data_IF_136610384036
#
_entry.id   IF_136610384036
#
_cell.length_a   1.000
_cell.length_b   1.000
_cell.length_c   1.000
_cell.angle_alpha   90.00
_cell.angle_beta   90.00
_cell.angle_gamma   90.00
#
_symmetry.space_group_name_H-M   'P 1'
#
loop_
_entity.id
_entity.type
_entity.pdbx_description
1 polymer ?
#
# COMPACT_ATOMS: atom_id res chain seq x y z
N UNK A 1 13.05 1.05 21.10
CA UNK A 1 12.16 0.80 20.39
C UNK A 1 12.46 1.82 18.89
N UNK A 2 12.23 1.14 17.54
CA UNK A 2 12.77 1.76 16.51
C UNK A 2 11.47 2.47 15.79
N UNK A 3 11.55 3.66 15.30
CA UNK A 3 11.11 4.85 14.77
C UNK A 3 10.77 4.83 13.40
N UNK A 4 9.10 3.71 13.44
CA UNK A 4 8.85 3.61 11.65
C UNK A 4 8.04 4.77 11.11
N UNK A 5 8.39 5.58 10.04
CA UNK A 5 8.11 6.25 8.91
C UNK A 5 6.66 5.31 8.64
N UNK A 6 5.53 5.93 9.07
CA UNK A 6 4.23 5.16 8.17
C UNK A 6 4.20 6.37 6.36
N UNK A 7 4.25 5.36 5.61
CA UNK A 7 4.27 6.05 4.38
C UNK A 7 2.03 6.05 3.98
N UNK A 8 1.53 5.59 4.72
CA UNK A 8 -0.06 5.96 4.33
C UNK A 8 0.01 6.91 5.22
N UNK A 9 -1.17 7.64 4.78
CA UNK A 9 -1.98 9.06 5.61
C UNK A 9 -3.25 8.05 6.62
N UNK A 10 -3.56 6.82 6.20
CA UNK A 10 -4.88 6.27 7.06
C UNK A 10 -4.02 5.29 7.96
N UNK A 11 -4.32 4.59 9.07
CA UNK A 11 -3.80 3.54 9.57
C UNK A 11 -5.00 3.14 10.38
N UNK A 12 -4.83 1.47 10.30
CA UNK A 12 -5.28 0.63 10.95
C UNK A 12 -5.33 -0.44 11.71
N UNK A 13 -5.31 -0.90 13.13
CA UNK A 13 -4.93 -2.06 13.56
C UNK A 13 -5.69 -3.37 12.44
N UNK A 14 -4.62 -4.32 12.71
CA UNK A 14 -4.98 -5.95 12.64
C UNK A 14 -6.27 -6.21 12.96
N UNK A 15 -6.72 -5.94 14.05
CA UNK A 15 -8.48 -6.27 14.91
C UNK A 15 -8.85 -5.59 13.72
N UNK A 16 -9.21 -4.20 13.56
CA UNK A 16 -10.08 -3.34 12.65
C UNK A 16 -10.11 -4.17 11.29
N UNK A 17 -8.99 -5.14 10.28
CA UNK A 17 -8.93 -5.02 9.20
C UNK A 17 -9.54 -6.32 9.83
N UNK A 18 -9.67 -7.05 10.63
CA UNK A 18 -10.71 -8.57 10.75
C UNK A 18 -11.65 -8.29 10.71
N UNK A 19 -12.39 -7.30 11.61
CA UNK A 19 -13.39 -6.48 11.56
C UNK A 19 -14.28 -6.60 10.35
N UNK A 20 -13.54 -5.88 9.78
CA UNK A 20 -14.24 -5.01 8.39
C UNK A 20 -13.14 -4.91 7.53
N UNK A 21 -12.78 -5.89 6.70
CA UNK A 21 -11.82 -5.36 5.80
C UNK A 21 -11.78 -4.47 4.68
N UNK A 22 -13.35 -4.55 4.64
CA UNK A 22 -13.47 -3.67 3.28
C UNK A 22 -14.34 -2.25 3.49
N UNK A 23 -14.27 -2.11 4.96
CA UNK A 23 -14.18 -0.95 5.34
C UNK A 23 -13.65 -0.06 5.59
N UNK A 24 -12.08 -0.42 6.26
CA UNK A 24 -10.90 -0.11 6.07
C UNK A 24 -10.15 0.19 5.28
N UNK A 25 -10.44 -0.07 3.81
CA UNK A 25 -10.01 0.36 2.76
C UNK A 25 -10.80 1.05 1.81
N UNK A 26 -12.24 1.42 2.06
CA UNK A 26 -12.61 2.31 1.44
C UNK A 26 -12.57 3.71 1.89
N UNK A 27 -12.16 3.51 2.94
CA UNK A 27 -12.12 5.15 3.96
C UNK A 27 -10.62 5.64 3.42
N UNK A 28 -10.03 5.20 2.70
CA UNK A 28 -8.75 5.81 2.22
C UNK A 28 -8.87 6.28 0.95
N UNK A 29 -8.87 7.86 0.90
CA UNK A 29 -9.00 8.24 -0.33
C UNK A 29 -7.57 8.00 -1.05
N UNK A 30 -6.61 7.83 -0.63
CA UNK A 30 -5.71 7.46 -1.02
C UNK A 30 -5.14 6.16 -1.80
N UNK A 31 -6.33 5.24 -1.32
CA UNK A 31 -6.34 3.75 -1.28
C UNK A 31 -4.88 3.01 -1.05
N UNK A 32 -4.36 3.98 0.02
CA UNK A 32 -3.09 2.84 0.85
C UNK A 32 -3.69 3.06 2.79
N UNK A 33 -3.44 2.34 3.30
CA UNK A 33 -3.53 1.77 4.57
C UNK A 33 -2.59 1.59 5.28
N UNK A 34 -1.93 2.22 6.28
CA UNK A 34 -0.79 1.24 6.77
C UNK A 34 -1.27 0.15 7.95
N UNK A 35 -1.29 -0.99 7.81
CA UNK A 35 -1.72 -1.79 9.24
C UNK A 35 -1.05 -2.20 10.34
N UNK A 36 -1.28 -1.80 11.53
CA UNK A 36 -0.38 -2.41 12.59
C UNK A 36 -0.67 -3.72 13.41
N UNK A 37 0.15 -4.48 13.70
CA UNK A 37 0.24 -4.85 15.04
C UNK A 37 1.31 -4.77 15.83
N UNK A 38 0.51 -4.47 17.29
CA UNK A 38 0.83 -4.42 18.31
C UNK A 38 1.57 -3.16 18.37
N UNK A 39 1.20 -1.94 17.70
CA UNK A 39 1.81 -0.47 17.66
C UNK A 39 2.77 -0.77 16.55
N UNK A 40 3.07 -1.87 15.44
CA UNK A 40 3.90 -2.02 14.81
C UNK A 40 3.99 -2.23 13.53
N UNK A 41 3.99 -1.13 12.25
CA UNK A 41 3.49 -1.34 10.88
C UNK A 41 3.79 -2.75 10.09
N UNK A 42 3.19 -3.62 9.84
CA UNK A 42 3.08 -5.08 9.53
C UNK A 42 3.16 -4.78 8.22
N UNK A 43 2.26 -4.53 7.19
CA UNK A 43 2.14 -4.27 6.04
C UNK A 43 1.24 -2.68 5.33
N UNK A 44 1.71 -2.57 4.33
CA UNK A 44 0.49 -1.67 3.59
C UNK A 44 -0.78 -2.44 3.12
N UNK A 45 -1.91 -2.10 2.93
CA UNK A 45 -3.26 -2.81 2.29
C UNK A 45 -3.19 -1.53 1.55
N UNK A 46 -3.52 -2.00 -0.10
CA UNK A 46 -3.89 -0.79 -0.66
C UNK A 46 -4.95 -1.41 -1.84
N UNK A 47 -6.12 -0.45 -2.66
CA UNK A 47 -7.03 -0.92 -3.27
C UNK A 47 -6.51 -1.78 -4.57
N UNK A 48 -7.29 -2.57 -5.32
CA UNK A 48 -7.19 -3.27 -6.46
C UNK A 48 -6.86 -1.95 -7.77
N UNK A 49 -7.40 -1.07 -7.66
CA UNK A 49 -7.20 -0.12 -8.72
C UNK A 49 -5.55 0.71 -8.43
N UNK A 50 -5.25 0.98 -7.47
CA UNK A 50 -4.45 1.46 -7.20
C UNK A 50 -3.07 0.06 -7.46
N UNK A 51 -3.51 -0.94 -6.99
CA UNK A 51 -2.45 -2.05 -7.48
C UNK A 51 -2.19 -2.06 -8.97
N UNK A 52 -3.43 -2.09 -9.54
CA UNK A 52 -2.86 -2.16 -11.63
C UNK A 52 -2.49 -0.74 -11.52
N UNK A 53 -2.99 0.26 -11.51
CA UNK A 53 -1.45 1.18 -11.77
C UNK A 53 -0.53 1.05 -11.71
N UNK A 54 0.36 0.79 -9.90
CA UNK A 54 1.31 0.48 -9.67
C UNK A 54 1.99 -0.53 -10.65
N UNK A 55 1.30 -1.50 -11.41
CA UNK A 55 1.87 -2.66 -12.40
C UNK A 55 2.00 -2.18 -13.63
N UNK A 56 1.46 -1.02 -13.90
CA UNK A 56 1.61 -0.47 -14.93
C UNK A 56 2.87 0.69 -15.02
N UNK A 57 2.81 1.09 -14.30
CA UNK A 57 4.10 1.99 -13.89
C UNK A 57 5.06 1.26 -13.77
N UNK A 58 5.49 -0.14 -13.30
CA UNK A 58 6.50 -0.68 -13.31
C UNK A 58 6.79 -1.47 -14.76
N UNK A 59 5.90 -1.61 -15.68
CA UNK A 59 6.08 -2.53 -16.89
C UNK A 59 6.44 -1.34 -17.53
N UNK A 60 6.13 -0.11 -17.65
CA UNK A 60 6.61 1.31 -18.60
C UNK A 60 7.91 1.00 -18.27
N UNK A 61 8.47 1.19 -16.67
CA UNK A 61 9.75 1.32 -16.16
C UNK A 61 10.76 0.47 -16.84
N UNK A 62 10.28 -0.68 -16.80
CA UNK A 62 11.09 -1.89 -17.78
C UNK A 62 11.36 -1.76 -18.93
N UNK A 63 10.36 -1.21 -19.94
CA UNK A 63 10.09 -0.99 -21.45
C UNK A 63 11.00 0.11 -21.53
N UNK A 64 11.17 1.17 -20.98
CA UNK A 64 12.19 1.99 -20.71
C UNK A 64 13.72 1.25 -20.45
N UNK A 65 14.13 1.02 -19.86
CA UNK A 65 15.47 0.38 -19.77
C UNK A 65 15.95 -0.58 -21.09
N UNK A 66 15.20 -1.28 -20.97
CA UNK A 66 14.92 -2.22 -22.57
C UNK A 66 15.48 -1.62 -23.76
N UNK A 67 14.96 -0.16 -23.53
CA UNK A 67 15.66 0.44 -25.00
C UNK A 67 16.23 1.38 -24.59
N UNK A 68 17.43 1.58 -23.70
CA UNK A 68 18.17 2.14 -23.16
C UNK A 68 19.72 1.57 -23.50
N UNK A 69 19.19 -0.01 -22.70
CA UNK A 69 20.21 -1.22 -23.50
C UNK A 69 20.53 -0.99 -24.60
N UNK A 70 19.88 -0.98 -25.97
CA UNK A 70 20.61 -1.38 -27.11
C UNK A 70 21.32 0.18 -27.91
#
# INVERSE_FOLDING_TARGET
MALHQILAEQVASITDLKRNPMGVIQESESGIVAILNRNQPAFYCITPELFSHMKELIKDLELGRMADDE
#
